data_IF_262453302471
#
_entry.id   IF_262453302471
#
_cell.length_a   1.000
_cell.length_b   1.000
_cell.length_c   1.000
_cell.angle_alpha   90.00
_cell.angle_beta   90.00
_cell.angle_gamma   90.00
#
_symmetry.space_group_name_H-M   'P 1'
#
loop_
_entity.id
_entity.type
_entity.pdbx_description
1 polymer ?
#
# COMPACT_ATOMS: atom_id res chain seq x y z
N UNK A 1 11.05 11.89 -8.07
CA UNK A 1 10.27 11.12 -9.33
C UNK A 1 8.78 11.23 -9.36
N UNK A 2 7.94 11.26 -10.36
CA UNK A 2 6.66 11.45 -9.57
C UNK A 2 6.19 10.08 -9.28
N UNK A 3 5.04 10.39 -8.15
CA UNK A 3 4.29 9.01 -7.66
C UNK A 3 2.68 9.29 -8.35
N UNK A 4 2.19 8.29 -8.71
CA UNK A 4 0.93 8.29 -8.66
C UNK A 4 0.06 7.43 -7.95
N UNK A 5 -0.83 7.61 -7.09
CA UNK A 5 -2.00 6.96 -6.45
C UNK A 5 -3.36 6.90 -6.67
N UNK A 6 -3.58 5.38 -7.72
CA UNK A 6 -5.25 5.28 -7.91
C UNK A 6 -5.87 4.91 -6.57
N UNK A 7 -6.53 5.71 -6.73
CA UNK A 7 -8.23 5.48 -5.64
C UNK A 7 -9.36 5.16 -6.74
N UNK A 8 -9.28 3.64 -6.97
CA UNK A 8 -10.05 3.01 -7.89
C UNK A 8 -11.36 3.11 -6.98
N UNK A 9 -12.74 3.12 -7.94
CA UNK A 9 -14.17 2.54 -7.40
C UNK A 9 -14.13 1.11 -7.38
N UNK A 10 -13.87 0.22 -6.77
CA UNK A 10 -14.45 -1.21 -7.16
C UNK A 10 -15.63 -1.59 -6.89
N UNK A 11 -15.47 -2.78 -7.46
CA UNK A 11 -17.20 -3.25 -8.22
C UNK A 11 -17.08 -4.68 -7.77
N UNK A 12 -18.40 -5.51 -7.91
CA UNK A 12 -18.19 -6.79 -7.78
C UNK A 12 -17.53 -7.80 -9.01
N UNK A 13 -17.80 -6.36 -10.41
CA UNK A 13 -17.53 -7.57 -11.17
C UNK A 13 -15.45 -7.37 -11.55
N UNK A 14 -14.96 -8.38 -11.07
CA UNK A 14 -13.73 -8.38 -11.39
C UNK A 14 -12.24 -8.00 -12.82
N UNK A 15 -13.42 -8.25 -13.75
CA UNK A 15 -12.83 -7.81 -15.22
C UNK A 15 -12.84 -6.56 -15.85
N UNK A 16 -14.32 -5.82 -14.89
CA UNK A 16 -14.35 -4.29 -15.21
C UNK A 16 -13.09 -3.59 -13.92
N UNK A 17 -13.23 -3.90 -12.64
CA UNK A 17 -11.53 -3.39 -11.92
C UNK A 17 -10.71 -3.42 -12.58
N UNK A 18 -10.07 -4.63 -13.38
CA UNK A 18 -9.03 -5.32 -14.24
C UNK A 18 -9.06 -4.13 -15.74
N UNK A 19 -9.77 -4.12 -15.83
CA UNK A 19 -10.06 -2.86 -16.68
C UNK A 19 -9.93 -1.49 -16.65
N UNK A 20 -10.44 -0.80 -15.90
CA UNK A 20 -10.45 0.23 -14.99
C UNK A 20 -8.87 0.40 -14.77
N UNK A 21 -8.43 -0.34 -13.50
CA UNK A 21 -7.22 -0.16 -13.36
C UNK A 21 -6.08 0.12 -13.87
N UNK A 22 -5.65 -0.61 -15.09
CA UNK A 22 -5.08 -0.48 -16.36
C UNK A 22 -5.29 0.64 -17.32
N UNK A 23 -6.60 0.85 -17.27
CA UNK A 23 -6.77 2.03 -17.64
C UNK A 23 -6.11 3.25 -17.11
N UNK A 24 -6.05 3.75 -15.48
CA UNK A 24 -5.96 4.50 -14.75
C UNK A 24 -4.37 4.52 -14.47
N UNK A 25 -3.48 3.42 -14.77
CA UNK A 25 -2.47 3.46 -15.12
C UNK A 25 -1.65 3.65 -15.99
N UNK A 26 -2.31 3.69 -17.35
CA UNK A 26 -2.00 4.15 -18.73
C UNK A 26 -1.98 5.68 -18.90
N UNK A 27 -3.06 6.01 -18.16
CA UNK A 27 -3.10 7.43 -17.63
C UNK A 27 -2.46 8.17 -17.20
N UNK A 28 -1.60 7.76 -15.90
CA UNK A 28 -0.95 8.24 -14.64
C UNK A 28 0.60 8.10 -15.67
N UNK A 29 0.95 6.89 -16.43
CA UNK A 29 2.56 6.86 -17.09
C UNK A 29 2.15 8.47 -17.98
N UNK A 30 1.14 8.28 -18.75
CA UNK A 30 1.12 9.84 -19.90
C UNK A 30 1.00 10.52 -18.95
N UNK A 31 0.84 10.94 -17.78
CA UNK A 31 0.99 12.33 -16.57
C UNK A 31 2.22 12.07 -16.29
N UNK A 32 3.24 11.27 -16.08
CA UNK A 32 4.80 10.85 -16.22
C UNK A 32 5.48 10.57 -15.03
N UNK A 33 4.16 9.65 -14.31
CA UNK A 33 4.57 8.57 -13.09
C UNK A 33 5.41 7.40 -13.92
N UNK A 34 6.17 7.58 -12.76
CA UNK A 34 7.32 6.79 -12.93
C UNK A 34 7.16 5.44 -11.92
N UNK A 35 6.35 6.05 -10.31
CA UNK A 35 5.94 4.54 -9.68
C UNK A 35 4.38 5.05 -9.76
N UNK A 36 3.63 3.77 -9.35
CA UNK A 36 2.13 3.63 -9.72
C UNK A 36 1.63 2.85 -8.40
N UNK A 37 0.58 3.31 -7.75
CA UNK A 37 0.17 2.26 -6.42
C UNK A 37 -1.27 2.38 -7.13
N UNK A 38 -1.97 1.00 -6.88
CA UNK A 38 -3.17 0.82 -7.18
C UNK A 38 -3.68 0.67 -5.46
N UNK A 39 -4.83 0.08 -5.33
CA UNK A 39 -5.53 0.34 -3.42
C UNK A 39 -5.59 -1.21 -3.35
N UNK A 40 -5.76 -1.49 -1.76
CA UNK A 40 -5.97 -2.73 -1.39
C UNK A 40 -7.30 -3.48 -2.04
N UNK A 41 -7.20 -4.54 -2.06
CA UNK A 41 -8.68 -5.75 -2.78
C UNK A 41 -8.94 -4.82 -3.86
N UNK A 42 -8.08 -4.09 -4.72
CA UNK A 42 -8.34 -3.66 -5.80
C UNK A 42 -9.45 -3.89 -7.13
N UNK A 43 -9.21 -5.46 -7.07
CA UNK A 43 -9.77 -6.85 -8.25
C UNK A 43 -11.19 -7.11 -7.92
N UNK A 44 -12.03 -6.95 -6.35
CA UNK A 44 -13.06 -7.35 -5.73
C UNK A 44 -13.31 -6.26 -4.42
N UNK A 45 -14.16 -7.27 -4.40
CA UNK A 45 -15.04 -7.08 -3.00
C UNK A 45 -14.28 -7.03 -1.87
N UNK A 46 -13.82 -6.24 -0.82
CA UNK A 46 -13.24 -6.32 0.43
C UNK A 46 -14.31 -7.05 1.62
N UNK A 47 -14.17 -8.31 1.91
CA UNK A 47 -14.97 -8.82 2.68
C UNK A 47 -14.72 -10.80 3.24
N UNK A 48 -14.45 -11.42 4.23
CA UNK A 48 -13.91 -12.73 4.06
C UNK A 48 -15.31 -13.73 3.60
N UNK A 49 -16.08 -13.12 3.25
CA UNK A 49 -17.56 -14.27 2.49
C UNK A 49 -17.02 -13.72 0.85
N UNK A 50 -16.16 -12.55 1.21
CA UNK A 50 -15.57 -12.61 -1.13
C UNK A 50 -14.44 -12.87 -1.22
N UNK A 51 -13.34 -13.09 -0.02
CA UNK A 51 -11.75 -13.81 -0.35
C UNK A 51 -12.06 -15.06 -1.38
N UNK A 52 -12.68 -16.08 -1.10
CA UNK A 52 -12.27 -17.43 -1.48
C UNK A 52 -12.77 -17.41 -2.70
N UNK A 53 -14.01 -16.69 -3.42
CA UNK A 53 -14.42 -16.70 -4.97
C UNK A 53 -13.59 -15.52 -6.02
N UNK A 54 -13.06 -14.89 -4.94
CA UNK A 54 -12.13 -13.80 -5.87
C UNK A 54 -10.50 -14.28 -6.01
N UNK A 55 -10.23 -15.59 -5.50
CA UNK A 55 -8.69 -15.53 -5.04
C UNK A 55 -8.20 -16.17 -6.30
N UNK A 56 -6.97 -16.36 -6.75
CA UNK A 56 -6.14 -16.16 -7.70
C UNK A 56 -5.05 -16.71 -7.40
N UNK A 57 -4.56 -17.83 -7.78
CA UNK A 57 -2.74 -17.86 -8.04
C UNK A 57 -2.25 -17.06 -8.35
N UNK A 58 -1.00 -16.92 -7.68
CA UNK A 58 -0.26 -15.94 -8.75
C UNK A 58 1.24 -16.91 -9.23
N UNK A 59 1.20 -16.66 -10.52
CA UNK A 59 0.53 -15.80 -11.73
C UNK A 59 -0.84 -15.98 -11.82
N UNK A 60 -1.67 -14.96 -11.98
CA UNK A 60 -3.05 -15.34 -12.55
C UNK A 60 -3.26 -14.06 -12.93
N UNK A 61 -4.97 -13.95 -14.02
CA UNK A 61 -5.15 -13.19 -14.69
C UNK A 61 -5.08 -11.65 -13.90
N UNK A 62 -5.30 -11.38 -12.47
CA UNK A 62 -5.18 -10.19 -12.13
C UNK A 62 -3.39 -9.77 -12.47
N UNK A 63 -2.71 -10.45 -12.00
CA UNK A 63 -1.25 -10.22 -12.02
C UNK A 63 -0.49 -10.22 -13.32
N UNK A 64 -1.14 -11.11 -14.18
CA UNK A 64 -0.71 -11.06 -15.58
C UNK A 64 -0.82 -9.45 -16.49
N UNK A 65 -2.26 -9.18 -16.23
CA UNK A 65 -2.61 -7.45 -16.70
C UNK A 65 -1.85 -5.98 -15.92
N UNK A 66 -1.51 -6.76 -14.48
CA UNK A 66 -0.95 -6.10 -14.02
C UNK A 66 1.08 -5.89 -14.54
N UNK A 67 1.42 -7.23 -14.97
CA UNK A 67 2.60 -7.39 -15.85
C UNK A 67 2.84 -6.54 -16.85
N UNK A 68 1.46 -6.95 -17.89
CA UNK A 68 1.69 -6.53 -19.52
C UNK A 68 1.25 -4.79 -19.04
N UNK A 69 0.46 -4.26 -18.01
CA UNK A 69 0.31 -2.64 -18.21
C UNK A 69 1.39 -2.65 -17.53
N UNK A 70 2.24 -2.71 -16.50
CA UNK A 70 3.82 -1.98 -15.69
C UNK A 70 4.72 -2.21 -17.35
N UNK A 71 4.74 -3.32 -18.13
CA UNK A 71 6.04 -2.92 -19.40
C UNK A 71 5.61 -2.40 -20.51
N UNK A 72 4.21 -2.34 -21.11
CA UNK A 72 3.76 -1.09 -21.43
C UNK A 72 3.84 0.36 -21.59
N UNK A 73 3.92 0.54 -20.43
CA UNK A 73 4.16 1.78 -19.44
C UNK A 73 5.78 2.18 -19.13
N UNK A 74 6.03 0.91 -19.01
CA UNK A 74 7.49 0.89 -18.39
C UNK A 74 7.74 2.19 -17.31
N UNK A 75 6.77 1.57 -16.20
CA UNK A 75 6.85 2.25 -14.79
C UNK A 75 7.21 0.71 -14.03
N UNK A 76 7.08 1.32 -12.53
CA UNK A 76 7.22 0.48 -11.49
C UNK A 76 5.64 0.61 -11.10
N UNK A 77 4.89 -0.51 -11.04
CA UNK A 77 3.55 -0.22 -10.21
C UNK A 77 3.16 -1.19 -9.49
N UNK A 78 3.00 -0.63 -8.33
CA UNK A 78 2.55 -1.46 -7.12
C UNK A 78 0.68 -2.10 -7.42
N UNK A 79 1.05 -3.36 -6.79
CA UNK A 79 -0.55 -3.83 -8.00
C UNK A 79 -2.06 -4.04 -6.91
N UNK A 80 -1.54 -2.72 -5.65
CA UNK A 80 -2.37 -2.89 -4.83
C UNK A 80 -2.17 -3.64 -3.57
N UNK A 81 -3.57 -4.77 -3.76
CA UNK A 81 -3.50 -6.00 -3.22
C UNK A 81 -4.93 -7.07 -3.93
N UNK A 82 -4.82 -7.99 -4.12
CA UNK A 82 -5.76 -9.20 -4.08
C UNK A 82 -5.28 -10.25 -3.27
N UNK A 83 -6.79 -10.69 -3.53
CA UNK A 83 -6.80 -12.11 -2.56
C UNK A 83 -6.19 -13.29 -3.29
N UNK A 84 -5.10 -13.88 -2.91
CA UNK A 84 -4.19 -14.64 -3.24
C UNK A 84 -4.43 -16.11 -3.04
N UNK A 85 -4.85 -17.45 -3.64
CA UNK A 85 -4.17 -18.58 -3.01
C UNK A 85 -3.62 -19.27 -3.34
N UNK A 86 -2.82 -19.97 -2.40
CA UNK A 86 -1.67 -20.39 -2.20
C UNK A 86 -1.65 -21.46 -1.51
N UNK A 87 -1.18 -23.25 -2.24
CA UNK A 87 -1.42 -24.20 -0.98
C UNK A 87 -2.43 -24.24 -0.56
N UNK A 88 -3.91 -24.23 -0.50
CA UNK A 88 -4.95 -24.41 0.21
C UNK A 88 -5.14 -23.02 0.86
N UNK A 89 -4.16 -22.23 1.23
CA UNK A 89 -4.73 -20.62 2.29
C UNK A 89 -4.50 -19.54 1.02
N UNK A 90 -5.69 -18.80 1.48
CA UNK A 90 -5.78 -17.32 1.02
C UNK A 90 -4.89 -16.21 1.93
N UNK A 91 -4.67 -15.66 0.77
CA UNK A 91 -3.59 -14.27 1.94
C UNK A 91 -4.12 -12.99 0.99
N UNK A 92 -3.93 -11.64 1.63
CA UNK A 92 -3.76 -10.37 1.16
C UNK A 92 -2.42 -9.77 0.42
N UNK A 93 -2.85 -10.09 -0.59
CA UNK A 93 -0.83 -10.06 -1.39
C UNK A 93 -1.39 -9.12 -2.36
N UNK A 94 -0.19 -8.36 -1.98
CA UNK A 94 0.30 -6.97 -2.94
C UNK A 94 1.56 -7.88 -3.68
N UNK A 95 1.26 -7.93 -5.23
CA UNK A 95 2.22 -7.44 -6.06
C UNK A 95 3.18 -6.39 -6.55
N UNK A 96 3.94 -6.49 -7.03
CA UNK A 96 5.54 -5.57 -7.15
C UNK A 96 5.68 -5.56 -8.50
N UNK A 97 5.57 -5.02 -10.04
CA UNK A 97 6.10 -5.10 -11.40
C UNK A 97 6.90 -4.33 -11.72
N UNK A 98 8.33 -4.40 -12.62
CA UNK A 98 8.92 -3.26 -12.80
C UNK A 98 8.46 -2.91 -14.01
N UNK A 99 9.54 -2.04 -15.19
CA UNK A 99 8.77 -1.42 -15.87
C UNK A 99 9.17 -2.75 -16.95
N UNK A 100 9.55 -3.78 -17.16
CA UNK A 100 10.16 -4.93 -18.26
C UNK A 100 8.82 -5.79 -17.46
N UNK A 101 8.07 -5.79 -16.87
CA UNK A 101 6.62 -6.37 -16.92
C UNK A 101 7.43 -7.63 -15.98
N UNK A 102 8.59 -7.52 -15.04
CA UNK A 102 8.98 -8.38 -14.35
C UNK A 102 8.65 -8.52 -13.21
N UNK A 103 7.79 -9.23 -12.31
CA UNK A 103 7.77 -9.06 -10.33
C UNK A 103 8.84 -9.18 -10.00
N UNK A 104 8.94 -8.00 -9.04
CA UNK A 104 10.47 -7.18 -8.31
C UNK A 104 9.36 -7.70 -6.82
N UNK A 105 8.50 -7.54 -6.36
CA UNK A 105 7.99 -8.25 -5.01
C UNK A 105 7.05 -8.53 -5.61
N UNK A 106 6.48 -9.60 -4.00
CA UNK A 106 5.69 -10.22 -3.85
C UNK A 106 5.08 -9.87 -2.12
N UNK A 107 4.13 -9.44 -1.33
CA UNK A 107 3.89 -8.89 -0.16
C UNK A 107 3.28 -9.35 0.24
N UNK A 108 2.83 -10.48 1.07
CA UNK A 108 1.67 -10.77 1.77
C UNK A 108 1.24 -10.08 3.02
N UNK A 109 0.11 -9.84 3.06
CA UNK A 109 -0.22 -8.86 4.94
C UNK A 109 0.25 -9.55 5.88
N UNK A 110 0.99 -9.07 6.50
CA UNK A 110 1.54 -9.67 8.20
C UNK A 110 0.54 -9.86 9.45
N UNK A 111 -0.17 -8.63 9.24
CA UNK A 111 -1.39 -8.25 10.56
C UNK A 111 -2.40 -8.23 9.69
N UNK A 112 -2.91 -9.52 9.79
CA UNK A 112 -4.47 -9.78 9.54
C UNK A 112 -5.55 -8.33 10.07
N UNK A 113 -6.51 -8.14 9.83
CA UNK A 113 -7.24 -7.02 10.09
C UNK A 113 -8.57 -7.93 11.28
N UNK A 114 -7.80 -7.90 12.46
CA UNK A 114 -9.07 -8.84 13.44
C UNK A 114 -8.87 -7.34 14.61
N UNK A 115 -10.80 -6.64 14.27
CA UNK A 115 -10.89 -5.73 15.01
C UNK A 115 -12.56 -5.69 15.39
N UNK A 116 -12.80 -5.41 17.04
CA UNK A 116 -13.82 -5.70 17.41
C UNK A 116 -14.28 -4.05 18.31
N UNK A 117 -14.87 -2.89 17.81
CA UNK A 117 -14.97 -2.04 18.16
C UNK A 117 -16.65 -1.97 18.26
N UNK A 118 -17.10 -2.29 19.73
CA UNK A 118 -19.08 -2.01 19.78
C UNK A 118 -19.51 -1.50 19.10
N UNK A 119 -20.48 -1.47 18.40
CA UNK A 119 -21.16 -1.02 18.02
C UNK A 119 -21.09 0.12 16.48
N UNK A 120 -20.12 -0.53 16.41
CA UNK A 120 -19.73 0.28 15.21
C UNK A 120 -19.14 -0.33 14.14
N UNK A 121 -18.07 -1.44 14.54
CA UNK A 121 -17.41 -2.47 13.30
C UNK A 121 -16.72 -3.57 13.77
N UNK A 122 -17.07 -4.63 13.64
CA UNK A 122 -16.11 -5.97 13.71
C UNK A 122 -15.78 -6.55 12.32
N UNK A 123 -14.66 -7.02 12.58
CA UNK A 123 -13.97 -6.99 11.07
C UNK A 123 -12.97 -8.57 11.56
N UNK A 124 -12.97 -9.80 11.00
CA UNK A 124 -12.05 -10.63 11.14
C UNK A 124 -11.45 -10.97 10.17
N UNK A 125 -10.70 -10.97 9.72
CA UNK A 125 -9.75 -11.05 8.51
C UNK A 125 -9.18 -12.53 8.46
N UNK A 126 -9.10 -12.81 9.44
CA UNK A 126 -8.39 -14.38 10.02
C UNK A 126 -8.89 -15.74 9.77
N UNK A 127 -11.05 -15.45 9.78
CA UNK A 127 -11.64 -16.14 9.66
C UNK A 127 -10.85 -17.05 8.38
N UNK A 128 -10.17 -16.25 7.52
CA UNK A 128 -10.47 -16.79 6.16
C UNK A 128 -9.14 -16.61 5.07
N UNK A 129 -8.35 -15.45 5.71
CA UNK A 129 -6.82 -15.21 5.19
C UNK A 129 -5.82 -15.74 6.57
N UNK A 130 -4.51 -15.98 5.57
CA UNK A 130 -3.71 -16.20 6.46
C UNK A 130 -2.65 -15.55 6.57
N UNK A 131 -1.95 -14.94 7.52
CA UNK A 131 -0.81 -13.86 7.80
C UNK A 131 0.37 -14.13 6.73
N UNK A 132 0.69 -13.16 5.88
CA UNK A 132 2.33 -13.55 5.35
C UNK A 132 3.50 -13.38 7.01
N UNK A 133 4.60 -13.64 6.33
CA UNK A 133 5.82 -14.13 7.10
C UNK A 133 7.20 -13.65 6.61
N UNK A 134 6.75 -12.51 5.66
CA UNK A 134 8.35 -11.80 5.35
C UNK A 134 8.19 -10.24 4.69
N UNK A 135 9.16 -9.88 4.88
CA UNK A 135 9.41 -8.29 4.65
C UNK A 135 9.49 -8.35 3.34
N UNK A 136 9.23 -7.09 2.68
CA UNK A 136 8.96 -6.81 1.35
C UNK A 136 9.66 -5.85 0.95
N UNK A 137 10.58 -5.66 0.07
CA UNK A 137 11.07 -4.13 -0.30
C UNK A 137 11.89 -4.67 -1.76
N UNK A 138 11.47 -3.41 -2.90
CA UNK A 138 11.73 -2.93 -4.01
C UNK A 138 12.65 -2.01 -4.22
N UNK A 139 13.55 -2.29 -5.35
CA UNK A 139 14.57 -0.97 -5.92
C UNK A 139 13.96 -0.58 -7.04
N UNK A 140 14.34 0.72 -6.89
CA UNK A 140 14.02 1.42 -7.94
C UNK A 140 15.49 2.46 -8.42
N UNK A 141 15.55 3.19 -9.73
CA UNK A 141 16.52 4.05 -9.52
C UNK A 141 16.97 5.09 -9.15
N UNK A 142 15.48 5.32 -8.04
CA UNK A 142 15.46 6.39 -7.10
C UNK A 142 15.60 6.20 -5.78
N UNK A 143 15.27 5.48 -5.23
CA UNK A 143 15.08 4.71 -3.98
C UNK A 143 14.56 3.16 -3.57
N UNK A 144 14.68 2.89 -2.66
CA UNK A 144 14.57 1.60 -2.23
C UNK A 144 13.07 2.10 -1.41
N UNK A 145 12.25 1.38 -1.90
CA UNK A 145 10.76 1.35 -1.68
C UNK A 145 10.35 0.01 -0.48
N UNK A 146 9.61 0.24 0.45
CA UNK A 146 9.26 -0.56 1.82
C UNK A 146 7.72 -0.85 1.17
N UNK A 147 6.92 -1.95 1.65
CA UNK A 147 5.36 -2.35 1.37
C UNK A 147 4.96 -3.08 2.76
N UNK A 148 3.64 -2.39 3.25
CA UNK A 148 2.82 -3.09 4.04
C UNK A 148 1.23 -2.96 3.68
N UNK A 149 0.38 -3.54 4.14
CA UNK A 149 -1.20 -3.39 3.27
C UNK A 149 -1.87 -3.31 4.59
N UNK A 150 -2.78 -1.86 4.32
CA UNK A 150 -3.22 -1.40 5.66
C UNK A 150 -2.79 -1.54 6.87
N UNK A 151 -3.96 -2.66 7.61
CA UNK A 151 -3.29 -2.51 8.82
C UNK A 151 -2.23 -3.01 9.38
N UNK A 152 -0.76 -3.32 8.35
CA UNK A 152 0.24 -3.42 9.04
C UNK A 152 0.78 -1.54 9.25
N UNK A 153 0.32 -0.92 8.62
CA UNK A 153 0.51 0.45 9.34
C UNK A 153 0.62 0.81 10.97
N UNK A 154 -0.35 -0.23 11.39
CA UNK A 154 -0.65 0.21 12.89
C UNK A 154 0.63 -0.22 13.65
N UNK A 155 1.49 -1.16 12.93
CA UNK A 155 2.75 -1.86 13.24
C UNK A 155 4.09 -0.96 13.27
N UNK A 156 4.76 0.07 14.50
CA UNK A 156 5.46 0.75 13.87
C UNK A 156 6.95 0.43 13.47
N UNK A 157 7.13 -1.19 14.09
CA UNK A 157 8.11 -1.94 14.18
C UNK A 157 8.37 -2.11 12.66
N UNK A 158 7.61 -2.52 11.44
CA UNK A 158 7.48 -2.99 10.66
C UNK A 158 7.88 -1.70 9.64
N UNK A 159 7.96 -0.26 9.96
CA UNK A 159 8.42 0.90 9.25
C UNK A 159 9.77 1.24 9.61
N UNK A 160 10.03 0.88 11.15
CA UNK A 160 11.11 0.73 11.24
C UNK A 160 12.04 -0.18 10.70
N UNK A 161 12.07 -1.28 10.90
CA UNK A 161 12.69 -2.28 9.73
C UNK A 161 12.89 -1.63 8.93
N UNK A 162 11.75 -1.02 7.66
CA UNK A 162 12.45 -0.65 6.82
C UNK A 162 13.44 0.78 6.46
N UNK A 163 13.25 1.79 7.36
CA UNK A 163 14.01 2.98 7.32
C UNK A 163 15.17 2.18 7.88
N UNK A 164 15.55 0.87 8.85
CA UNK A 164 16.96 0.61 8.90
C UNK A 164 17.74 -0.06 7.46
N UNK A 165 16.88 -0.84 6.73
CA UNK A 165 16.94 -1.16 5.69
C UNK A 165 16.96 -0.28 4.23
N UNK A 166 17.16 0.77 4.72
CA UNK A 166 17.42 2.74 3.80
C UNK A 166 16.38 2.61 2.97
N UNK A 167 15.16 2.44 3.53
CA UNK A 167 13.96 2.23 2.41
C UNK A 167 13.69 3.99 2.44
N UNK A 168 13.68 4.24 1.78
CA UNK A 168 12.98 6.53 1.75
C UNK A 168 11.71 6.59 1.55
N UNK A 169 10.94 5.58 0.60
CA UNK A 169 9.52 5.47 0.26
C UNK A 169 8.67 4.51 1.19
N UNK A 170 7.75 4.00 1.85
CA UNK A 170 7.17 2.99 2.09
C UNK A 170 5.55 3.24 1.50
N UNK A 171 4.95 2.34 0.89
CA UNK A 171 3.64 2.46 0.39
C UNK A 171 2.87 1.39 0.99
N UNK A 172 1.70 2.23 1.26
CA UNK A 172 0.59 0.81 1.89
C UNK A 172 -0.89 1.21 1.30
N UNK A 173 -0.84 0.05 0.22
CA UNK A 173 -2.17 0.04 -0.24
C UNK A 173 -3.00 -0.21 1.40
N UNK A 174 -4.31 -0.11 1.12
CA UNK A 174 -5.20 -0.21 2.25
C UNK A 174 -6.17 0.83 2.53
N UNK A 175 -7.52 0.15 2.79
CA UNK A 175 -9.10 0.41 3.20
C UNK A 175 -9.00 0.96 4.77
N UNK A 176 -9.37 1.63 5.28
CA UNK A 176 -9.65 2.25 6.46
C UNK A 176 -11.26 2.54 6.38
N UNK A 177 -11.64 2.06 7.48
CA UNK A 177 -13.41 2.42 7.71
C UNK A 177 -13.75 3.65 8.18
N UNK A 178 -15.47 3.83 8.20
CA UNK A 178 -15.76 5.26 8.42
C UNK A 178 -15.85 5.64 10.00
N UNK A 179 -15.39 4.76 10.32
CA UNK A 179 -14.51 4.85 12.23
C UNK A 179 -13.24 4.95 12.74
N UNK A 180 -12.65 4.10 11.58
CA UNK A 180 -11.21 4.09 11.46
C UNK A 180 -10.61 5.01 11.11
N UNK A 181 -11.18 5.71 9.91
CA UNK A 181 -10.77 6.19 9.38
C UNK A 181 -10.21 8.12 9.39
N UNK A 182 -11.14 8.36 10.02
CA UNK A 182 -11.16 9.89 10.84
C UNK A 182 -10.21 9.77 12.26
N UNK A 183 -10.25 8.81 12.60
CA UNK A 183 -9.45 8.58 13.97
C UNK A 183 -7.89 8.25 13.55
N UNK A 184 -7.81 7.62 12.81
CA UNK A 184 -6.58 6.79 12.82
C UNK A 184 -5.60 6.68 11.39
N UNK A 185 -6.33 7.24 10.40
CA UNK A 185 -5.51 7.20 9.05
C UNK A 185 -4.27 8.21 8.73
N UNK A 186 -4.74 9.50 8.83
CA UNK A 186 -3.74 10.51 9.16
C UNK A 186 -2.82 10.75 9.96
N UNK A 187 -3.62 10.45 11.12
CA UNK A 187 -2.26 9.98 12.09
C UNK A 187 -0.82 8.99 12.19
N UNK A 188 -1.53 7.96 11.76
CA UNK A 188 -0.73 6.64 11.78
C UNK A 188 0.56 6.80 10.37
N UNK A 189 -0.14 7.36 9.39
CA UNK A 189 1.03 8.21 8.21
C UNK A 189 1.94 8.99 8.79
N UNK A 190 1.63 9.50 9.21
CA UNK A 190 2.21 10.79 9.50
C UNK A 190 3.75 10.35 10.50
N UNK A 191 2.40 9.55 11.37
CA UNK A 191 3.48 8.73 12.36
C UNK A 191 4.81 7.95 12.36
N UNK A 192 4.27 7.26 11.15
CA UNK A 192 5.80 6.55 9.89
C UNK A 192 6.22 7.53 9.48
N UNK A 193 6.00 8.77 9.21
CA UNK A 193 6.65 9.53 8.39
C UNK A 193 7.83 9.88 9.11
N UNK A 194 7.29 10.27 10.42
CA UNK A 194 8.07 11.25 10.81
C UNK A 194 9.10 10.46 11.90
N UNK A 195 8.69 9.86 12.04
CA UNK A 195 9.46 8.55 13.16
C UNK A 195 10.87 7.83 12.51
N UNK A 196 10.73 7.48 10.79
CA UNK A 196 11.44 7.24 10.11
C UNK A 196 11.98 8.33 9.36
N UNK A 197 11.56 9.38 9.25
CA UNK A 197 12.74 10.14 7.96
C UNK A 197 11.93 9.48 6.97
N UNK A 198 11.18 8.80 6.27
CA UNK A 198 10.72 8.68 5.05
C UNK A 198 9.31 9.02 4.38
N UNK A 199 9.14 9.01 3.21
CA UNK A 199 8.14 9.12 2.88
C UNK A 199 6.92 8.43 2.90
N UNK A 200 5.72 8.81 2.90
CA UNK A 200 4.61 7.73 3.48
C UNK A 200 3.67 8.01 2.05
N UNK A 201 3.26 6.59 1.84
CA UNK A 201 2.10 7.03 0.66
C UNK A 201 0.77 6.06 0.82
N UNK A 202 -0.18 5.88 0.69
CA UNK A 202 -1.10 5.69 1.25
C UNK A 202 -1.89 5.41 0.15
N UNK A 203 -2.75 3.97 -0.67
CA UNK A 203 -3.28 4.13 -1.96
C UNK A 203 -4.70 3.14 -1.22
N UNK A 204 -5.98 4.11 -1.21
CA UNK A 204 -7.00 3.35 -0.36
C UNK A 204 -8.20 3.34 -1.77
N UNK A 205 -9.30 2.56 -1.87
CA UNK A 205 -10.46 2.52 -2.63
C UNK A 205 -10.80 3.73 -2.60
N UNK A 206 -11.70 4.24 -3.71
CA UNK A 206 -12.90 5.22 -3.39
C UNK A 206 -14.15 4.65 -2.73
N UNK A 207 -14.99 5.75 -2.12
CA UNK A 207 -16.04 5.22 -1.07
C UNK A 207 -17.33 4.69 -1.53
N UNK A 208 -17.26 3.44 -1.74
CA UNK A 208 -19.13 3.11 -1.95
C UNK A 208 -19.82 2.72 -0.61
N UNK A 209 -20.44 3.87 -0.68
CA UNK A 209 -21.65 3.38 0.64
C UNK A 209 -22.25 2.61 0.66
N UNK A 210 -22.90 1.87 -0.67
CA UNK A 210 -23.08 0.15 -0.99
C UNK A 210 -22.38 -1.02 -0.35
N UNK A 211 -21.17 -0.78 -0.30
CA UNK A 211 -20.32 -1.92 0.06
C UNK A 211 -20.47 -2.24 1.29
N UNK A 212 -20.48 -3.56 1.31
CA UNK A 212 -20.17 -4.17 2.68
C UNK A 212 -19.33 -3.75 3.60
N UNK A 213 -18.24 -3.31 3.06
CA UNK A 213 -16.92 -2.14 3.92
C UNK A 213 -16.52 -1.21 3.26
N UNK A 214 -17.55 0.20 4.01
CA UNK A 214 -17.24 1.32 3.14
C UNK A 214 -15.74 1.92 3.40
N UNK A 215 -15.68 1.86 2.26
CA UNK A 215 -13.75 2.21 2.47
C UNK A 215 -13.96 3.78 3.23
N UNK A 216 -13.09 4.32 3.67
CA UNK A 216 -12.59 5.75 3.68
C UNK A 216 -12.30 6.92 3.03
N UNK A 217 -11.65 6.37 1.96
CA UNK A 217 -10.89 7.04 0.62
C UNK A 217 -9.79 7.71 1.57
N UNK A 218 -9.59 8.56 0.76
CA UNK A 218 -8.55 9.81 1.15
C UNK A 218 -7.18 9.08 1.01
N UNK A 219 -6.59 8.63 -0.48
CA UNK A 219 -5.64 8.13 -0.50
C UNK A 219 -4.86 9.70 -0.47
N UNK A 220 -3.15 9.39 0.24
CA UNK A 220 -2.47 9.97 0.59
C UNK A 220 -1.00 10.30 0.50
N UNK A 221 -0.12 10.94 0.74
CA UNK A 221 1.27 11.32 0.53
C UNK A 221 1.74 11.91 1.61
N UNK A 222 2.45 11.57 2.56
CA UNK A 222 3.44 12.23 3.56
C UNK A 222 4.88 12.53 3.63
N UNK A 223 5.46 13.94 3.89
CA UNK A 223 6.57 13.89 3.64
C UNK A 223 7.62 13.40 4.59
N UNK A 224 8.60 13.41 4.54
CA UNK A 224 9.59 12.92 5.83
C UNK A 224 9.56 13.77 7.11
N UNK A 225 9.02 15.03 7.52
CA UNK A 225 8.62 15.97 8.11
C UNK A 225 7.42 15.94 8.98
N UNK A 226 6.26 14.65 8.13
CA UNK A 226 5.40 14.24 8.88
C UNK A 226 4.17 15.42 8.20
N UNK A 227 4.45 16.29 7.28
CA UNK A 227 3.26 17.16 6.55
C UNK A 227 2.49 15.93 5.38
N UNK A 228 1.55 16.40 5.35
CA UNK A 228 0.46 15.72 4.07
C UNK A 228 0.73 16.65 2.99
N UNK A 229 1.25 16.46 1.79
CA UNK A 229 2.11 16.71 0.57
C UNK A 229 0.70 16.69 -0.41
N UNK A 230 0.24 15.55 -0.42
CA UNK A 230 -1.08 15.39 -1.00
C UNK A 230 -1.92 14.28 -0.48
N UNK A 231 -3.52 14.72 -0.71
CA UNK A 231 -4.52 13.95 0.11
C UNK A 231 -5.94 13.93 -0.96
N UNK A 232 -6.18 12.51 -1.54
CA UNK A 232 -7.87 12.53 -1.89
C UNK A 232 -9.07 12.85 -1.35
N UNK A 233 -10.17 13.06 -2.26
CA UNK A 233 -11.37 12.81 -1.40
C UNK A 233 -11.83 11.99 -1.43
N UNK A 234 -13.11 11.84 -1.08
CA UNK A 234 -13.56 10.04 -1.10
C UNK A 234 -13.92 9.68 -2.38
N UNK A 235 -14.16 10.00 -3.74
CA UNK A 235 -14.84 9.28 -5.19
C UNK A 235 -13.18 8.78 -5.58
N UNK A 236 -13.58 8.04 -6.82
CA UNK A 236 -12.40 8.00 -7.98
C UNK A 236 -11.35 8.82 -8.25
N UNK A 237 -9.89 8.79 -8.45
CA UNK A 237 -9.40 9.79 -8.64
C UNK A 237 -7.53 9.14 -8.74
N UNK A 238 -6.86 10.08 -9.48
CA UNK A 238 -5.58 9.82 -9.52
C UNK A 238 -4.58 10.86 -9.00
N UNK A 239 -4.06 10.35 -7.87
CA UNK A 239 -3.43 11.43 -7.09
C UNK A 239 -1.98 11.29 -7.91
N UNK A 240 -1.68 12.34 -7.77
CA UNK A 240 -0.24 12.73 -8.57
C UNK A 240 0.54 13.36 -7.34
N UNK A 241 1.95 13.04 -7.33
CA UNK A 241 2.79 13.79 -6.03
C UNK A 241 4.14 13.83 -6.71
N UNK A 242 5.09 14.52 -6.47
CA UNK A 242 6.45 14.56 -6.92
C UNK A 242 7.38 14.34 -5.61
N UNK A 243 7.95 13.81 -5.75
CA UNK A 243 8.81 12.82 -4.53
C UNK A 243 10.01 13.79 -4.33
N UNK A 244 10.57 13.89 -3.64
CA UNK A 244 11.96 14.83 -3.63
C UNK A 244 12.75 14.70 -2.15
N UNK A 245 13.83 13.17 -2.91
CA UNK A 245 14.69 12.68 -2.39
C UNK A 245 15.70 13.98 -1.53
N UNK A 246 16.33 14.84 -2.18
CA UNK A 246 16.91 15.64 -1.19
C UNK A 246 16.33 16.59 -0.46
N UNK A 247 14.99 17.28 -0.31
CA UNK A 247 14.48 17.18 0.73
C UNK A 247 14.56 16.32 1.94
N UNK A 248 14.30 14.88 1.64
CA UNK A 248 14.47 13.79 2.91
C UNK A 248 15.43 13.90 3.11
N UNK A 249 16.97 14.38 2.20
CA UNK A 249 18.45 13.99 2.77
C UNK A 249 18.32 15.34 3.90
N UNK A 250 17.99 16.48 3.20
CA UNK A 250 17.88 17.83 4.15
C UNK A 250 17.36 17.60 5.66
N UNK A 251 15.91 16.66 5.35
CA UNK A 251 15.23 16.99 6.91
C UNK A 251 16.36 15.78 7.28
N UNK A 252 16.70 15.06 7.06
CA UNK A 252 17.62 13.60 8.02
C UNK A 252 19.08 14.46 8.62
N UNK A 253 19.21 15.37 7.68
CA UNK A 253 20.57 16.49 8.47
C UNK A 253 20.15 17.05 9.42
N UNK A 254 18.74 17.87 8.95
CA UNK A 254 18.35 18.96 10.31
C UNK A 254 18.17 18.41 11.73
N UNK A 255 17.45 17.29 11.72
CA UNK A 255 16.97 16.54 12.97
C UNK A 255 17.27 15.52 12.55
N UNK A 256 18.69 14.81 13.03
CA UNK A 256 19.25 13.59 12.49
C UNK A 256 18.80 12.58 13.48
N UNK A 257 17.67 11.84 13.77
CA UNK A 257 17.27 11.10 14.59
C UNK A 257 17.66 9.60 14.38
N UNK A 258 17.33 8.99 13.21
CA UNK A 258 18.16 7.61 12.75
C UNK A 258 19.73 7.50 13.29
N UNK A 259 20.68 8.63 13.49
CA UNK A 259 22.25 8.63 13.80
C UNK A 259 21.83 8.48 15.81
N UNK A 260 20.69 8.93 16.33
CA UNK A 260 20.94 9.31 17.77
C UNK A 260 20.01 8.12 18.58
N UNK A 261 19.89 7.08 17.95
CA UNK A 261 19.30 6.16 18.46
C UNK A 261 19.99 5.18 19.41
N UNK A 262 19.99 5.07 20.61
CA UNK A 262 20.22 4.50 21.80
C UNK A 262 20.61 2.77 21.74
N UNK A 263 21.50 2.13 20.68
CA UNK A 263 21.24 0.77 20.52
C UNK A 263 22.61 -0.16 21.50
N UNK A 264 22.78 0.73 22.41
CA UNK A 264 23.00 -0.02 23.48
C UNK A 264 22.22 0.05 24.76
N UNK A 265 20.67 0.46 24.49
CA UNK A 265 19.38 0.28 25.36
C UNK A 265 18.45 -0.27 24.34
N UNK A 266 18.37 -0.42 23.27
CA UNK A 266 17.44 -1.30 22.23
C UNK A 266 17.30 -1.67 21.27
N UNK A 267 17.28 -2.27 20.23
CA UNK A 267 17.10 -2.79 19.32
C UNK A 267 15.60 -2.79 18.65
N UNK A 268 15.79 -3.15 17.52
CA UNK A 268 14.11 -3.52 16.91
C UNK A 268 14.92 -4.44 15.53
N UNK A 269 14.66 -5.29 15.68
CA UNK A 269 15.58 -6.69 15.05
C UNK A 269 14.49 -7.47 13.58
N UNK A 270 14.94 -7.63 12.63
CA UNK A 270 14.08 -8.31 11.81
C UNK A 270 14.88 -9.63 11.72
N UNK A 271 13.93 -10.55 12.22
CA UNK A 271 14.12 -12.08 11.96
C UNK A 271 13.82 -12.83 10.52
N UNK A 272 14.87 -14.12 10.72
CA UNK A 272 14.52 -14.58 9.30
C UNK A 272 13.36 -15.81 9.80
#
# INVERSE_FOLDING_TARGET
FRLALIQLQVSAVKSDNLQRACGLVKEASAKGAKVVALPECFNSPYGTQYFKEYAEKIPGDSTQKLSEVAKECSIYLVGGSIPEEDGGKLYNTCTVFGPDGAMLAKHRKIHLFDINVPGKIQFKESETLSPGNSFSMFDTPYCKVGLGICYDIRFPELAQIYGQKGCQLLIYPGAFNLTTGPAHWELLQRGRAVDNQVYIATASPARDEKASYVAWGHSTVVNPWGEVIAKAGTGETVLYTDIDLKKLAEIRQQIPILSQKRYDLYGVEMKK
#
